data_IF_079286935729
#
_entry.id   IF_079286935729
#
_cell.length_a   1.000
_cell.length_b   1.000
_cell.length_c   1.000
_cell.angle_alpha   90.00
_cell.angle_beta   90.00
_cell.angle_gamma   90.00
#
_symmetry.space_group_name_H-M   'P 1'
#
loop_
_entity.id
_entity.type
_entity.pdbx_description
1 polymer ?
#
# COMPACT_ATOMS: atom_id res chain seq x y z
N UNK A 1 -23.43 2.60 53.25
CA UNK A 1 -22.12 2.82 53.74
C UNK A 1 -21.17 2.02 52.55
N UNK A 2 -21.44 3.28 51.15
CA UNK A 2 -20.00 2.56 50.63
C UNK A 2 -18.86 2.94 50.71
N UNK A 3 -18.08 1.35 50.72
CA UNK A 3 -16.41 1.61 50.65
C UNK A 3 -15.98 2.00 49.10
N UNK A 4 -15.73 2.58 48.09
CA UNK A 4 -14.98 2.67 47.36
C UNK A 4 -13.88 2.82 47.35
N UNK A 5 -13.38 1.40 46.97
CA UNK A 5 -11.95 1.11 47.16
C UNK A 5 -11.29 2.07 45.82
N UNK A 6 -10.66 3.20 45.81
CA UNK A 6 -9.83 4.01 45.40
C UNK A 6 -8.29 3.75 44.91
N UNK A 7 -8.81 3.18 43.45
CA UNK A 7 -7.56 2.91 42.75
C UNK A 7 -6.68 4.32 42.26
N UNK A 8 -6.30 4.88 42.50
CA UNK A 8 -5.35 6.50 42.45
C UNK A 8 -4.22 5.79 42.93
N UNK A 9 -3.62 5.06 43.81
CA UNK A 9 -2.28 5.19 44.26
C UNK A 9 -1.77 3.75 44.27
N UNK A 10 -1.01 3.25 42.95
CA UNK A 10 -0.17 2.82 43.19
C UNK A 10 1.24 2.90 41.86
N UNK A 11 2.39 3.36 42.44
CA UNK A 11 3.48 3.23 41.35
C UNK A 11 4.43 2.40 41.33
N UNK A 12 4.63 2.19 39.85
CA UNK A 12 5.56 0.88 39.42
C UNK A 12 5.94 -0.33 39.63
N UNK A 13 5.11 -1.07 39.24
CA UNK A 13 4.85 -2.42 39.04
C UNK A 13 5.11 -2.87 37.93
N UNK A 14 6.17 -3.83 37.28
CA UNK A 14 6.43 -3.98 35.87
C UNK A 14 5.45 -4.56 35.49
N UNK A 15 5.30 -4.44 34.24
CA UNK A 15 4.17 -5.36 33.52
C UNK A 15 3.97 -7.04 33.65
N UNK A 16 4.97 -7.16 34.02
CA UNK A 16 4.85 -9.15 34.26
C UNK A 16 4.81 -8.94 35.58
N UNK A 17 5.29 -8.23 36.53
CA UNK A 17 4.52 -8.25 37.80
C UNK A 17 2.70 -8.16 37.97
N UNK A 18 1.91 -7.65 37.17
CA UNK A 18 0.85 -7.29 37.24
C UNK A 18 0.66 -8.53 36.24
N UNK A 19 0.95 -8.50 35.15
CA UNK A 19 0.87 -10.15 34.57
C UNK A 19 0.67 -11.69 35.28
N UNK A 20 1.51 -11.62 36.34
CA UNK A 20 1.76 -12.99 36.99
C UNK A 20 0.57 -12.36 38.21
N UNK A 21 0.06 -11.39 38.74
CA UNK A 21 -0.85 -10.74 39.62
C UNK A 21 -2.27 -11.50 38.99
N UNK A 22 -2.58 -11.18 37.33
CA UNK A 22 -3.48 -11.48 36.85
C UNK A 22 -3.72 -12.97 36.77
N UNK A 23 -2.70 -13.70 36.20
CA UNK A 23 -2.37 -15.32 36.24
C UNK A 23 -2.88 -15.57 37.15
N UNK A 24 -2.18 -15.29 38.29
CA UNK A 24 -2.80 -15.60 39.61
C UNK A 24 -4.01 -15.73 40.08
N UNK A 25 -4.61 -14.33 39.85
CA UNK A 25 -6.06 -14.41 39.86
C UNK A 25 -7.55 -15.19 38.44
N UNK A 26 -6.66 -15.50 37.44
CA UNK A 26 -7.08 -15.91 36.93
C UNK A 26 -7.31 -17.41 37.59
N UNK A 27 -6.43 -18.00 37.47
CA UNK A 27 -6.27 -19.15 38.30
C UNK A 27 -7.03 -19.92 39.75
N UNK A 28 -6.88 -18.69 40.40
CA UNK A 28 -7.47 -18.44 41.65
C UNK A 28 -9.39 -18.58 41.50
N UNK A 29 -9.82 -17.88 40.20
CA UNK A 29 -10.94 -17.53 40.20
C UNK A 29 -11.76 -18.89 39.72
N UNK A 30 -13.01 -19.05 39.88
CA UNK A 30 -13.87 -20.13 39.42
C UNK A 30 -14.50 -19.34 37.91
N UNK A 31 -13.87 -19.15 36.88
CA UNK A 31 -14.15 -18.39 35.62
C UNK A 31 -14.37 -19.69 34.94
N UNK A 32 -15.90 -19.25 34.78
CA UNK A 32 -16.41 -19.99 32.67
C UNK A 32 -16.07 -20.03 31.58
N UNK A 33 -15.68 -20.96 30.91
CA UNK A 33 -15.34 -20.71 29.35
C UNK A 33 -15.50 -19.56 28.45
N UNK A 34 -16.59 -18.64 28.62
CA UNK A 34 -17.08 -17.88 28.06
C UNK A 34 -16.53 -16.59 29.02
N UNK A 35 -16.38 -16.55 30.09
CA UNK A 35 -15.22 -15.04 30.83
C UNK A 35 -13.90 -15.38 30.51
N UNK A 36 -13.53 -16.42 29.99
CA UNK A 36 -11.71 -16.77 29.68
C UNK A 36 -11.67 -15.98 28.30
N UNK A 37 -12.74 -16.29 27.29
CA UNK A 37 -12.32 -15.79 25.78
C UNK A 37 -12.51 -14.18 26.06
N UNK A 38 -13.84 -13.70 26.67
CA UNK A 38 -13.79 -12.33 26.90
C UNK A 38 -12.11 -11.52 27.52
N UNK A 39 -11.95 -12.10 28.21
CA UNK A 39 -10.29 -11.63 28.98
C UNK A 39 -9.34 -11.85 27.68
N UNK A 40 -9.53 -13.15 27.16
CA UNK A 40 -8.45 -12.93 26.00
C UNK A 40 -8.67 -11.89 25.08
N UNK A 41 -9.89 -11.92 24.72
CA UNK A 41 -10.24 -10.93 23.78
C UNK A 41 -9.95 -9.32 24.08
N UNK A 42 -10.10 -8.70 25.33
CA UNK A 42 -9.42 -7.43 25.85
C UNK A 42 -8.21 -7.64 26.13
N UNK A 43 -8.11 -8.69 26.15
CA UNK A 43 -6.23 -8.26 26.45
C UNK A 43 -5.40 -8.26 25.29
N UNK A 44 -6.22 -9.29 24.15
CA UNK A 44 -5.67 -9.07 22.67
C UNK A 44 -5.91 -7.81 22.52
N UNK A 45 -7.16 -7.09 22.26
CA UNK A 45 -7.36 -5.93 22.01
C UNK A 45 -6.07 -4.66 22.36
N UNK A 46 -5.84 -5.19 23.81
CA UNK A 46 -5.18 -4.14 24.40
C UNK A 46 -3.67 -4.28 23.74
N UNK A 47 -3.25 -5.09 23.31
CA UNK A 47 -1.88 -5.39 22.97
C UNK A 47 -1.70 -4.71 21.34
N UNK A 48 -2.66 -5.49 20.60
CA UNK A 48 -2.94 -4.77 19.48
C UNK A 48 -2.97 -2.98 19.10
N UNK A 49 -3.71 -2.82 20.07
CA UNK A 49 -3.57 -0.89 20.27
C UNK A 49 -1.80 -0.37 20.87
N UNK A 50 -0.92 -1.34 20.84
CA UNK A 50 0.10 -1.08 21.63
C UNK A 50 1.50 -1.47 20.25
N UNK A 51 0.66 -2.41 19.48
CA UNK A 51 1.95 -2.62 18.40
C UNK A 51 1.15 -2.39 16.95
N UNK A 52 2.12 -0.70 17.20
CA UNK A 52 1.87 0.28 15.29
C UNK A 52 2.02 -0.31 14.84
N UNK A 53 0.63 -0.30 13.95
CA UNK A 53 0.69 -1.15 12.45
C UNK A 53 1.48 -0.81 11.69
N UNK A 54 2.51 0.02 12.02
CA UNK A 54 3.88 0.28 10.99
C UNK A 54 4.99 -0.70 11.23
N UNK A 55 5.48 -1.36 12.70
CA UNK A 55 6.06 -2.16 13.27
C UNK A 55 5.61 -3.87 12.48
N UNK A 56 4.22 -4.10 12.65
CA UNK A 56 3.06 -5.01 12.18
C UNK A 56 3.97 -5.29 10.25
N UNK A 57 3.64 -4.21 9.95
CA UNK A 57 4.05 -4.40 8.09
C UNK A 57 5.68 -4.54 8.17
N UNK A 58 6.38 -4.10 8.67
CA UNK A 58 7.89 -4.20 9.05
C UNK A 58 8.03 -5.63 8.83
N UNK A 59 7.17 -6.09 10.06
CA UNK A 59 7.85 -7.71 10.35
C UNK A 59 6.99 -8.29 9.11
N UNK A 60 5.75 -8.38 8.16
CA UNK A 60 5.70 -8.99 7.26
C UNK A 60 6.31 -8.30 5.81
N UNK A 61 6.87 -7.65 5.78
CA UNK A 61 8.09 -7.41 4.58
C UNK A 61 9.18 -7.96 5.08
N UNK A 62 9.64 -8.38 6.00
CA UNK A 62 10.69 -9.47 6.48
C UNK A 62 10.42 -10.97 6.38
N UNK A 63 9.21 -11.24 6.14
CA UNK A 63 9.10 -12.90 5.22
C UNK A 63 8.89 -12.86 4.31
N UNK A 64 8.78 -11.98 3.12
CA UNK A 64 9.22 -11.76 1.91
C UNK A 64 10.40 -12.57 1.81
N UNK A 65 11.36 -12.59 2.66
CA UNK A 65 13.16 -13.14 2.63
C UNK A 65 12.82 -14.16 1.43
N UNK A 66 13.90 -14.31 0.94
CA UNK A 66 14.19 -15.20 -0.77
C UNK A 66 14.83 -16.31 0.11
N UNK A 67 14.70 -16.83 1.43
CA UNK A 67 15.95 -17.57 2.64
C UNK A 67 14.45 -18.80 2.89
N UNK A 68 13.21 -18.65 2.85
CA UNK A 68 12.17 -19.47 3.31
C UNK A 68 11.63 -20.14 2.21
N UNK A 69 11.46 -21.63 2.92
CA UNK A 69 10.93 -22.65 1.71
C UNK A 69 9.42 -22.20 1.90
N UNK A 70 8.57 -22.63 0.63
CA UNK A 70 7.12 -21.96 0.38
C UNK A 70 6.67 -22.59 1.53
N UNK A 71 6.37 -23.74 1.92
CA UNK A 71 5.43 -23.96 2.89
C UNK A 71 6.31 -23.57 4.15
N UNK A 72 7.08 -23.26 4.86
CA UNK A 72 7.35 -22.23 6.02
C UNK A 72 6.98 -21.25 5.74
N UNK A 73 6.80 -20.46 4.65
CA UNK A 73 6.06 -19.10 4.21
C UNK A 73 4.62 -19.63 3.98
N UNK A 74 4.16 -20.48 4.12
CA UNK A 74 2.31 -20.80 4.14
C UNK A 74 2.51 -20.89 5.66
N UNK A 75 3.14 -21.74 6.48
CA UNK A 75 2.95 -21.68 7.87
C UNK A 75 3.00 -20.69 8.49
N UNK A 76 4.30 -19.76 8.22
CA UNK A 76 3.77 -18.15 8.57
C UNK A 76 2.65 -17.18 8.60
N UNK A 77 2.47 -17.64 7.17
CA UNK A 77 1.27 -16.72 6.25
C UNK A 77 0.42 -17.30 7.52
N UNK A 78 0.05 -18.19 7.62
CA UNK A 78 -1.20 -19.22 8.32
C UNK A 78 -1.23 -18.49 9.78
N UNK A 79 -0.06 -18.79 10.69
CA UNK A 79 -0.21 -18.22 11.60
C UNK A 79 -0.17 -16.53 11.77
N UNK A 80 0.35 -16.04 11.19
CA UNK A 80 -0.64 -14.46 10.76
C UNK A 80 -1.74 -14.14 10.59
N UNK A 81 -2.21 -14.72 9.87
CA UNK A 81 -3.73 -14.95 9.30
C UNK A 81 -4.87 -15.43 10.84
N UNK A 82 -4.52 -16.64 11.55
CA UNK A 82 -5.03 -16.76 12.57
C UNK A 82 -4.92 -15.90 13.64
N UNK A 83 -3.79 -15.25 13.71
CA UNK A 83 -3.63 -14.40 14.98
C UNK A 83 -4.40 -13.19 14.72
N UNK A 84 -4.29 -12.18 13.31
CA UNK A 84 -4.65 -11.43 12.93
C UNK A 84 -5.95 -11.76 11.55
N UNK A 85 -6.49 -11.10 12.08
CA UNK A 85 -8.27 -11.30 11.01
C UNK A 85 -7.71 -9.74 10.33
N UNK A 86 -7.69 -10.39 9.30
CA UNK A 86 -7.19 -8.85 8.09
C UNK A 86 -8.13 -8.09 8.10
N UNK A 87 -8.81 -7.14 8.74
CA UNK A 87 -9.88 -5.90 8.54
C UNK A 87 -10.00 -6.06 6.63
N UNK A 88 -11.21 -6.23 6.40
CA UNK A 88 -11.28 -6.59 5.10
C UNK A 88 -11.44 -4.82 4.31
N UNK A 89 -11.90 -3.55 5.57
CA UNK A 89 -11.31 -2.53 5.18
C UNK A 89 -9.92 -2.05 4.92
N UNK A 90 -8.71 -2.60 5.11
CA UNK A 90 -7.78 -2.23 5.20
C UNK A 90 -7.33 -2.96 4.03
N UNK A 91 -7.64 -4.47 3.36
CA UNK A 91 -7.35 -4.77 2.69
C UNK A 91 -8.26 -4.13 1.10
N UNK A 92 -9.06 -3.87 1.45
CA UNK A 92 -10.06 -2.83 0.22
C UNK A 92 -9.33 -1.42 0.02
N UNK A 93 -8.58 -0.42 0.72
CA UNK A 93 -7.97 0.75 0.70
C UNK A 93 -6.69 0.46 0.42
N UNK A 94 -5.81 -0.71 0.27
CA UNK A 94 -4.80 -0.92 -0.08
C UNK A 94 -4.72 -1.41 -1.72
N UNK A 95 -5.84 -2.41 -1.97
CA UNK A 95 -6.45 -2.65 -3.19
C UNK A 95 -6.93 -1.71 -4.24
N UNK A 96 -7.36 -0.62 -3.43
CA UNK A 96 -7.93 0.42 -4.53
C UNK A 96 -6.84 1.25 -4.60
N UNK A 97 -6.03 1.91 -3.42
CA UNK A 97 -4.54 2.50 -3.47
C UNK A 97 -3.44 1.84 -4.56
N UNK A 98 -3.26 0.36 -4.75
CA UNK A 98 -2.67 -0.36 -5.67
C UNK A 98 -3.33 -0.18 -7.22
N UNK A 99 -4.46 -0.05 -7.51
CA UNK A 99 -5.26 0.48 -8.71
C UNK A 99 -5.34 1.60 -9.07
N UNK A 100 -5.32 2.93 -8.21
CA UNK A 100 -4.64 4.21 -8.28
C UNK A 100 -3.49 4.20 -9.12
N UNK A 101 -2.62 3.55 -7.97
CA UNK A 101 -0.99 3.73 -8.94
C UNK A 101 -0.39 3.08 -10.18
N UNK A 102 -1.67 2.22 -10.60
CA UNK A 102 -1.85 1.49 -11.94
C UNK A 102 -2.67 2.47 -13.11
N UNK A 103 -3.47 3.18 -12.88
CA UNK A 103 -4.40 3.68 -13.61
C UNK A 103 -4.16 4.87 -13.60
N UNK A 104 -3.28 6.26 -12.77
CA UNK A 104 -3.20 7.24 -12.98
C UNK A 104 -1.85 7.05 -14.00
N UNK A 105 -0.63 6.72 -14.24
CA UNK A 105 0.38 6.68 -15.14
C UNK A 105 -0.14 6.47 -16.56
N UNK A 106 -0.96 4.86 -16.12
CA UNK A 106 -1.56 4.62 -18.05
C UNK A 106 -2.64 5.75 -18.73
N UNK A 107 -3.28 6.16 -17.47
CA UNK A 107 -3.93 7.73 -18.32
C UNK A 107 -3.05 8.66 -18.91
N UNK A 108 -2.14 9.27 -18.39
CA UNK A 108 -1.17 10.27 -18.85
C UNK A 108 -0.67 9.26 -19.93
N UNK A 109 0.06 8.19 -19.85
CA UNK A 109 0.78 8.03 -21.34
C UNK A 109 -0.54 7.69 -22.05
N UNK A 110 -1.48 7.59 -21.96
CA UNK A 110 -3.05 7.99 -22.98
C UNK A 110 -3.06 9.25 -23.34
N UNK A 111 -3.06 10.02 -22.71
CA UNK A 111 -2.98 11.47 -23.14
C UNK A 111 -1.80 12.15 -23.56
N UNK A 112 -0.79 11.55 -23.39
CA UNK A 112 0.54 12.12 -24.31
C UNK A 112 0.57 11.45 -25.28
N UNK A 113 0.72 10.18 -25.65
CA UNK A 113 -0.05 9.30 -27.05
C UNK A 113 -1.07 10.62 -28.13
N UNK A 114 -2.11 10.66 -27.54
CA UNK A 114 -3.33 11.50 -28.14
C UNK A 114 -2.95 12.82 -28.80
N UNK A 115 -1.88 13.40 -27.41
CA UNK A 115 -1.48 14.63 -27.85
C UNK A 115 -0.56 14.78 -28.75
N UNK A 116 0.34 13.68 -29.23
CA UNK A 116 1.49 14.14 -29.88
C UNK A 116 1.01 13.41 -30.86
N UNK A 117 -0.27 12.69 -31.16
CA UNK A 117 -0.79 12.55 -32.36
C UNK A 117 -1.40 13.16 -33.06
N UNK A 118 -2.06 14.33 -31.83
CA UNK A 118 -2.76 15.46 -32.75
C UNK A 118 -2.26 16.42 -32.94
N UNK A 119 -0.69 16.54 -33.04
CA UNK A 119 0.27 17.67 -32.77
C UNK A 119 1.21 17.39 -33.91
N UNK A 120 0.71 16.01 -34.54
CA UNK A 120 1.44 15.58 -36.06
C UNK A 120 0.37 15.63 -37.52
N UNK A 121 -1.05 15.50 -36.47
CA UNK A 121 -1.84 15.13 -37.79
C UNK A 121 -2.75 16.64 -37.78
N UNK A 122 -2.96 17.02 -36.96
CA UNK A 122 -3.33 18.65 -37.03
C UNK A 122 -3.02 19.84 -37.58
N UNK A 123 -3.61 20.58 -38.54
CA UNK A 123 -2.91 21.61 -39.02
C UNK A 123 -2.44 22.74 -37.99
N UNK A 124 -0.67 23.17 -37.93
CA UNK A 124 -0.97 23.99 -36.42
C UNK A 124 -1.10 25.37 -37.36
N UNK A 125 -0.76 26.14 -36.39
CA UNK A 125 -1.30 27.72 -37.22
C UNK A 125 0.04 28.41 -37.73
N UNK A 126 0.29 28.76 -38.77
CA UNK A 126 1.46 29.28 -39.08
C UNK A 126 2.61 29.93 -38.26
N UNK A 127 2.13 30.31 -37.20
CA UNK A 127 3.20 30.82 -36.23
C UNK A 127 3.50 29.86 -35.54
N UNK A 128 3.09 28.34 -35.71
CA UNK A 128 3.68 27.37 -34.44
C UNK A 128 4.24 26.45 -35.67
N UNK A 129 4.85 26.69 -37.32
CA UNK A 129 5.27 25.92 -38.10
C UNK A 129 6.69 26.91 -38.62
N UNK A 130 7.00 27.41 -37.71
CA UNK A 130 8.19 28.26 -38.31
C UNK A 130 9.70 27.92 -38.11
N UNK A 131 10.20 26.31 -37.32
CA UNK A 131 11.16 25.67 -37.79
C UNK A 131 10.78 24.55 -38.39
N UNK A 132 11.16 24.11 -39.65
CA UNK A 132 11.41 23.40 -40.38
C UNK A 132 12.29 22.95 -40.41
N UNK A 133 12.83 21.65 -40.52
CA UNK A 133 13.97 20.96 -40.34
C UNK A 133 14.34 20.28 -41.64
N UNK A 134 13.71 19.59 -42.33
CA UNK A 134 13.70 19.32 -43.61
C UNK A 134 12.46 19.86 -44.77
N UNK A 135 12.99 20.18 -45.70
CA UNK A 135 11.57 20.72 -46.91
C UNK A 135 11.65 20.03 -47.48
N UNK A 136 10.43 19.17 -47.90
CA UNK A 136 10.06 17.84 -48.79
C UNK A 136 9.58 18.87 -50.10
N UNK A 137 9.12 20.15 -50.03
CA UNK A 137 7.89 20.59 -50.87
C UNK A 137 8.53 21.84 -50.01
N UNK A 138 8.01 23.22 -51.06
CA UNK A 138 7.72 24.48 -50.67
C UNK A 138 7.43 24.70 -49.54
N UNK A 139 6.03 24.48 -49.34
CA UNK A 139 5.00 24.50 -48.27
C UNK A 139 4.95 23.08 -47.47
N UNK A 140 5.73 22.57 -47.15
CA UNK A 140 6.19 20.99 -46.45
C UNK A 140 6.92 20.37 -46.38
N UNK A 141 7.28 20.02 -44.98
CA UNK A 141 8.51 19.50 -44.02
C UNK A 141 8.34 18.78 -43.43
N UNK A 142 9.46 18.20 -42.74
CA UNK A 142 9.55 17.54 -41.07
C UNK A 142 9.56 18.84 -40.29
N UNK A 143 8.79 19.26 -39.79
CA UNK A 143 8.97 20.37 -38.89
C UNK A 143 9.64 20.43 -37.37
N UNK A 144 10.26 21.13 -36.61
CA UNK A 144 10.88 20.91 -35.19
C UNK A 144 9.35 20.13 -33.99
N UNK A 145 8.34 20.69 -34.38
CA UNK A 145 6.63 20.27 -33.97
C UNK A 145 6.70 18.98 -33.54
N UNK A 146 7.15 18.36 -35.18
CA UNK A 146 6.82 16.70 -35.46
C UNK A 146 7.93 15.59 -34.71
N UNK A 147 9.14 16.45 -34.55
CA UNK A 147 10.52 15.89 -33.25
C UNK A 147 10.06 15.63 -32.15
N UNK A 148 9.27 17.05 -31.86
CA UNK A 148 8.92 17.35 -30.37
C UNK A 148 7.85 16.13 -30.13
N UNK A 149 6.41 15.87 -30.94
CA UNK A 149 5.46 15.24 -30.55
C UNK A 149 6.23 13.48 -30.92
N UNK A 150 7.36 13.17 -31.76
CA UNK A 150 7.25 12.00 -31.60
C UNK A 150 8.33 11.88 -30.28
N UNK A 151 8.81 12.52 -29.64
CA UNK A 151 9.22 12.59 -28.20
C UNK A 151 8.24 12.15 -27.29
N UNK A 152 7.52 13.15 -27.35
CA UNK A 152 6.45 13.07 -26.48
C UNK A 152 5.28 11.32 -26.47
N UNK A 153 5.64 11.14 -28.04
CA UNK A 153 4.56 9.36 -27.98
C UNK A 153 5.21 8.79 -27.76
N UNK A 154 6.89 8.63 -27.74
CA UNK A 154 7.76 7.71 -27.39
C UNK A 154 7.57 7.82 -25.53
N UNK A 155 7.97 9.06 -24.67
CA UNK A 155 7.83 9.10 -23.73
C UNK A 155 6.30 8.52 -23.08
N UNK A 156 5.37 8.96 -23.77
CA UNK A 156 3.80 8.04 -22.98
C UNK A 156 3.96 6.82 -23.71
N UNK A 157 4.42 6.26 -24.23
CA UNK A 157 4.53 4.64 -25.00
C UNK A 157 5.21 4.15 -23.72
N UNK A 158 6.62 4.30 -23.52
CA UNK A 158 7.42 4.19 -22.52
C UNK A 158 6.86 4.13 -20.99
N UNK A 159 5.98 5.15 -20.96
CA UNK A 159 4.93 5.35 -19.23
C UNK A 159 4.26 4.16 -19.34
N UNK A 160 3.65 3.96 -20.23
CA UNK A 160 2.84 2.94 -20.15
C UNK A 160 3.28 1.70 -20.01
N UNK A 161 3.86 1.12 -20.68
CA UNK A 161 4.80 0.33 -20.70
C UNK A 161 5.68 -0.43 -19.74
N UNK A 162 6.21 0.64 -18.87
CA UNK A 162 6.63 1.07 -17.69
C UNK A 162 5.74 0.90 -16.61
N UNK A 163 4.57 1.31 -16.56
CA UNK A 163 3.35 1.04 -15.53
C UNK A 163 2.86 -0.44 -15.57
N UNK A 164 2.77 -0.95 -16.79
CA UNK A 164 2.90 -2.55 -16.79
C UNK A 164 3.85 -3.42 -16.41
N UNK A 165 4.95 -3.30 -16.51
CA UNK A 165 6.10 -3.49 -15.85
C UNK A 165 6.81 -3.83 -14.56
N UNK A 166 6.05 -2.52 -13.41
CA UNK A 166 6.00 -2.04 -12.76
C UNK A 166 5.00 -3.09 -12.25
N UNK A 167 4.16 -3.21 -12.33
CA UNK A 167 2.72 -3.98 -12.50
C UNK A 167 2.67 -5.95 -11.90
N UNK A 168 3.54 -5.69 -12.84
CA UNK A 168 3.52 -7.46 -13.63
C UNK A 168 5.32 -8.24 -12.93
N UNK A 169 5.72 -7.63 -12.21
CA UNK A 169 7.17 -7.71 -11.86
C UNK A 169 6.58 -7.30 -10.13
N UNK A 170 5.77 -7.51 -9.48
CA UNK A 170 5.13 -7.17 -8.02
C UNK A 170 4.04 -8.51 -7.76
#
# INVERSE_FOLDING_TARGET
MENLISFKNMPHATVEEKLNDLIATLNSSDINSDNIKSLQHKFNTAVHNKLTEAELIAEFAKVDDDRLSRLEKLDKIELILQDNFVDTKVAKSVAVKRFLELLVPLCIGFVMLTLGLAMIILPAPPYFEMFTIFYFSVNDGFTLMDLISLIIILTGVFTIIKSYFKFANR
#
